data_IF_396463175821
#
_entry.id   IF_396463175821
#
_cell.length_a   1.000
_cell.length_b   1.000
_cell.length_c   1.000
_cell.angle_alpha   90.00
_cell.angle_beta   90.00
_cell.angle_gamma   90.00
#
_symmetry.space_group_name_H-M   'P 1'
#
loop_
_entity.id
_entity.type
_entity.pdbx_description
1 polymer ?
#
# COMPACT_ATOMS: atom_id res chain seq x y z
N UNK A 1 22.04 13.32 38.18
CA UNK A 1 21.82 14.12 37.16
C UNK A 1 23.61 14.26 36.41
N UNK A 2 23.75 13.30 35.58
CA UNK A 2 24.66 13.43 34.62
C UNK A 2 24.13 14.31 33.40
N UNK A 3 24.63 15.56 33.21
CA UNK A 3 24.35 16.02 31.92
C UNK A 3 25.02 14.97 30.93
N UNK A 4 24.14 14.31 30.26
CA UNK A 4 24.38 13.56 28.82
C UNK A 4 24.62 14.91 28.15
N UNK A 5 25.84 14.72 27.77
CA UNK A 5 26.57 15.61 26.66
C UNK A 5 25.71 14.90 25.47
N UNK A 6 25.19 15.52 24.41
CA UNK A 6 24.62 14.77 23.68
C UNK A 6 25.85 15.37 22.49
N UNK A 7 26.16 13.97 22.12
CA UNK A 7 27.24 13.73 20.85
C UNK A 7 27.45 14.32 19.93
N UNK A 8 28.09 15.06 19.28
CA UNK A 8 27.77 16.09 18.82
C UNK A 8 28.00 14.66 17.07
N UNK A 9 26.90 14.87 16.20
CA UNK A 9 26.38 13.66 15.30
C UNK A 9 27.21 14.36 13.78
N UNK A 10 27.77 15.69 14.20
CA UNK A 10 28.59 15.87 12.66
C UNK A 10 29.72 15.79 12.93
N UNK A 11 30.36 15.09 13.88
CA UNK A 11 31.58 14.73 14.00
C UNK A 11 31.90 13.33 13.86
N UNK A 12 32.99 13.31 13.09
CA UNK A 12 33.00 11.82 11.96
C UNK A 12 33.78 10.53 12.97
N UNK A 13 33.90 11.18 14.52
CA UNK A 13 34.56 10.37 15.44
C UNK A 13 33.13 9.77 15.93
N UNK A 14 31.45 10.11 15.87
CA UNK A 14 30.09 9.19 16.09
C UNK A 14 30.39 8.40 15.21
N UNK A 15 30.32 8.57 13.95
CA UNK A 15 30.14 7.89 12.80
C UNK A 15 31.46 6.75 12.76
N UNK A 16 32.79 7.05 13.00
CA UNK A 16 34.13 5.91 13.07
C UNK A 16 33.56 4.83 14.09
N UNK A 17 32.79 4.55 14.75
CA UNK A 17 32.48 3.64 15.55
C UNK A 17 31.80 1.76 15.38
N UNK A 18 32.42 1.06 16.11
CA UNK A 18 32.32 -0.18 15.98
C UNK A 18 30.14 -0.73 16.49
N UNK A 19 29.85 0.09 16.81
CA UNK A 19 28.38 0.14 16.97
C UNK A 19 27.75 0.84 15.58
N UNK A 20 27.74 1.44 14.86
CA UNK A 20 27.64 2.25 13.77
C UNK A 20 27.72 0.98 12.69
N UNK A 21 28.89 0.46 12.89
CA UNK A 21 29.08 -0.57 12.15
C UNK A 21 28.42 -1.95 11.65
N UNK A 22 28.16 -2.06 13.19
CA UNK A 22 26.99 -3.27 13.53
C UNK A 22 25.77 -2.73 12.92
N UNK A 23 25.48 -1.44 12.82
CA UNK A 23 24.27 -0.64 12.90
C UNK A 23 23.82 -0.88 11.34
N UNK A 24 25.34 -0.64 10.85
CA UNK A 24 25.00 -0.54 9.44
C UNK A 24 24.73 -1.62 8.39
N UNK A 25 25.85 -2.94 9.01
CA UNK A 25 25.36 -4.29 8.80
C UNK A 25 23.97 -4.83 9.08
N UNK A 26 23.31 -4.37 10.14
CA UNK A 26 21.75 -4.95 10.55
C UNK A 26 20.72 -4.17 9.39
N UNK A 27 20.85 -3.10 8.92
CA UNK A 27 20.08 -2.13 7.91
C UNK A 27 20.74 -2.65 6.54
N UNK A 28 22.01 -2.58 6.27
CA UNK A 28 22.13 -2.53 4.64
C UNK A 28 22.31 -3.87 4.18
N UNK A 29 22.05 -5.08 5.25
CA UNK A 29 22.55 -6.73 4.62
C UNK A 29 20.72 -6.76 3.99
N UNK A 30 19.62 -7.05 5.13
CA UNK A 30 18.53 -7.20 4.56
C UNK A 30 18.01 -6.02 3.30
N UNK A 31 18.36 -4.87 3.37
CA UNK A 31 18.12 -4.04 2.37
C UNK A 31 19.12 -4.71 0.97
N UNK A 32 19.87 -5.05 0.99
CA UNK A 32 20.73 -5.60 -0.31
C UNK A 32 19.69 -7.20 -0.51
N UNK A 33 19.76 -7.77 0.70
CA UNK A 33 18.89 -9.13 -0.18
C UNK A 33 17.18 -8.51 -0.45
N UNK A 34 16.62 -7.70 0.07
CA UNK A 34 15.68 -6.79 -0.68
C UNK A 34 15.43 -6.90 -1.92
N UNK A 35 16.11 -5.52 -2.68
CA UNK A 35 16.61 -5.67 -3.53
C UNK A 35 17.09 -6.98 -4.58
N UNK A 36 18.09 -7.48 -4.17
CA UNK A 36 18.01 -9.17 -5.14
C UNK A 36 16.83 -9.49 -5.40
N UNK A 37 15.78 -10.41 -4.02
CA UNK A 37 14.94 -10.64 -3.94
C UNK A 37 13.91 -9.98 -5.32
N UNK A 38 13.65 -8.73 -4.83
CA UNK A 38 12.46 -7.98 -5.97
C UNK A 38 12.83 -7.98 -7.04
N UNK A 39 14.73 -8.34 -7.68
CA UNK A 39 15.51 -8.10 -8.78
C UNK A 39 15.20 -9.81 -9.36
N UNK A 40 15.33 -10.64 -8.35
CA UNK A 40 14.86 -12.12 -9.03
C UNK A 40 13.33 -12.08 -9.46
N UNK A 41 12.29 -11.56 -8.98
CA UNK A 41 10.94 -12.08 -8.43
C UNK A 41 10.51 -11.17 -9.69
N UNK A 42 10.57 -9.64 -9.58
CA UNK A 42 10.15 -9.17 -10.67
C UNK A 42 10.57 -9.28 -12.17
N UNK A 43 11.86 -9.68 -12.09
CA UNK A 43 12.49 -10.12 -13.38
C UNK A 43 12.48 -11.61 -14.05
N UNK A 44 11.72 -12.50 -12.93
CA UNK A 44 11.03 -14.10 -13.29
C UNK A 44 9.86 -13.90 -13.78
N UNK A 45 8.62 -12.35 -13.34
CA UNK A 45 7.52 -12.04 -13.86
C UNK A 45 7.74 -11.69 -15.47
N UNK A 46 8.76 -11.21 -15.89
CA UNK A 46 8.65 -10.62 -16.96
C UNK A 46 9.73 -11.28 -17.73
N UNK A 47 10.41 -12.65 -17.33
CA UNK A 47 10.81 -13.53 -18.27
C UNK A 47 10.38 -14.48 -18.74
N UNK A 48 8.98 -14.90 -18.91
CA UNK A 48 8.16 -16.43 -18.95
C UNK A 48 8.57 -15.72 -20.78
N UNK A 49 9.39 -16.56 -21.90
CA UNK A 49 8.70 -16.01 -23.21
C UNK A 49 8.36 -16.99 -24.43
N UNK A 50 7.51 -16.64 -25.41
CA UNK A 50 7.80 -16.51 -26.76
C UNK A 50 6.73 -16.21 -27.68
N UNK A 51 7.10 -15.59 -28.80
CA UNK A 51 6.40 -14.50 -29.71
C UNK A 51 4.80 -14.26 -29.74
N UNK A 52 4.47 -13.25 -29.86
CA UNK A 52 3.03 -12.89 -30.10
C UNK A 52 2.46 -12.64 -29.02
N UNK A 53 2.35 -13.87 -27.78
CA UNK A 53 1.61 -14.25 -26.87
C UNK A 53 2.00 -13.22 -25.74
N UNK A 54 3.38 -12.59 -25.66
CA UNK A 54 4.06 -11.66 -24.94
C UNK A 54 3.47 -10.06 -24.76
N UNK A 55 2.50 -9.58 -25.45
CA UNK A 55 1.61 -8.04 -25.90
C UNK A 55 0.34 -8.83 -24.76
N UNK A 56 -0.37 -9.84 -25.25
CA UNK A 56 -1.56 -10.25 -24.81
C UNK A 56 -1.90 -11.13 -22.99
N UNK A 57 -0.79 -11.42 -23.28
CA UNK A 57 -0.39 -11.88 -21.48
C UNK A 57 0.22 -11.05 -20.66
N UNK A 58 0.87 -10.02 -20.92
CA UNK A 58 0.80 -9.13 -20.08
C UNK A 58 0.16 -8.09 -20.11
N UNK A 59 -0.78 -7.87 -20.88
CA UNK A 59 -2.12 -7.09 -20.96
C UNK A 59 -2.85 -7.48 -20.22
N UNK A 60 -3.36 -8.53 -20.46
CA UNK A 60 -4.13 -9.64 -19.44
C UNK A 60 -3.60 -9.37 -17.84
N UNK A 61 -2.39 -9.52 -17.72
CA UNK A 61 -2.09 -9.12 -15.69
C UNK A 61 -2.38 -7.89 -15.81
N UNK A 62 -2.02 -7.12 -16.60
CA UNK A 62 -2.34 -5.50 -16.46
C UNK A 62 -3.80 -5.60 -15.73
N UNK A 63 -4.55 -5.52 -16.79
CA UNK A 63 -5.77 -5.66 -16.85
C UNK A 63 -6.32 -6.60 -15.50
N UNK A 64 -5.80 -7.91 -15.05
CA UNK A 64 -6.15 -8.37 -13.83
C UNK A 64 -5.88 -7.54 -12.56
N UNK A 65 -4.69 -6.81 -12.58
CA UNK A 65 -4.68 -5.82 -11.49
C UNK A 65 -5.20 -4.83 -11.10
N UNK A 66 -5.58 -4.61 -12.40
CA UNK A 66 -6.52 -3.20 -12.80
C UNK A 66 -7.99 -3.13 -12.14
N UNK A 67 -8.25 -5.07 -12.80
CA UNK A 67 -9.60 -5.04 -12.12
C UNK A 67 -9.87 -5.41 -10.57
N UNK A 68 -8.79 -5.85 -9.84
CA UNK A 68 -8.87 -6.06 -8.77
C UNK A 68 -9.20 -4.78 -7.79
N UNK A 69 -7.74 -3.64 -8.50
CA UNK A 69 -7.59 -2.66 -7.87
C UNK A 69 -9.17 -1.92 -7.36
N UNK A 70 -9.90 -1.65 -8.18
CA UNK A 70 -11.57 -0.66 -8.52
C UNK A 70 -12.11 -2.23 -8.04
N UNK A 71 -12.43 -3.50 -8.04
CA UNK A 71 -13.50 -3.76 -7.74
C UNK A 71 -13.61 -4.28 -6.16
N UNK A 72 -15.03 -4.09 -5.46
CA UNK A 72 -14.63 -4.65 -4.08
C UNK A 72 -14.71 -6.06 -4.48
N UNK A 73 -14.54 -7.15 -3.31
CA UNK A 73 -14.16 -7.92 -2.87
C UNK A 73 -15.68 -9.22 -2.73
N UNK A 74 -17.05 -8.72 -2.91
CA UNK A 74 -18.05 -9.05 -2.77
C UNK A 74 -18.72 -8.82 -3.68
N UNK A 75 -19.09 -9.39 -4.93
CA UNK A 75 -19.92 -9.05 -6.20
C UNK A 75 -20.95 -8.32 -6.31
N UNK A 76 -21.51 -8.71 -4.90
CA UNK A 76 -22.80 -7.94 -4.92
C UNK A 76 -22.68 -6.38 -4.35
N UNK A 77 -21.64 -6.10 -3.94
CA UNK A 77 -21.41 -4.88 -3.10
C UNK A 77 -21.03 -3.47 -4.78
N UNK A 78 -21.23 -2.59 -4.70
CA UNK A 78 -21.48 -1.54 -6.32
C UNK A 78 -20.33 -1.04 -5.82
N UNK A 79 -19.36 -1.01 -7.15
CA UNK A 79 -17.86 -0.88 -6.80
C UNK A 79 -18.11 1.04 -6.92
N UNK A 80 -18.95 1.91 -5.96
CA UNK A 80 -19.10 3.26 -6.20
C UNK A 80 -18.68 3.66 -4.20
N UNK A 81 -19.47 2.15 -3.77
CA UNK A 81 -19.12 2.02 -2.17
C UNK A 81 -17.86 2.34 -2.05
N UNK A 82 -17.00 1.45 -2.62
CA UNK A 82 -15.59 1.06 -2.45
C UNK A 82 -14.68 3.02 -3.30
N UNK A 83 -15.08 3.03 -3.89
CA UNK A 83 -14.62 4.22 -4.52
C UNK A 83 -15.22 5.76 -3.27
N UNK A 84 -16.31 5.80 -2.94
CA UNK A 84 -16.03 6.56 -1.85
C UNK A 84 -15.69 6.55 -0.51
N UNK A 85 -15.88 4.98 -0.36
CA UNK A 85 -15.14 5.35 1.30
C UNK A 85 -13.17 5.52 0.99
N UNK A 86 -13.06 5.28 0.10
CA UNK A 86 -11.26 5.65 -0.67
C UNK A 86 -10.90 7.18 -0.94
N UNK A 87 -11.82 7.77 -1.35
CA UNK A 87 -12.16 9.58 -1.48
C UNK A 87 -11.88 9.69 0.00
N UNK A 88 -13.14 9.54 0.52
CA UNK A 88 -13.09 9.81 2.50
C UNK A 88 -11.93 9.84 3.07
N UNK A 89 -11.51 8.05 3.11
CA UNK A 89 -10.05 8.15 3.00
C UNK A 89 -9.34 8.96 3.35
N UNK A 90 -8.98 8.97 1.75
CA UNK A 90 -7.85 10.61 0.98
C UNK A 90 -7.81 11.47 2.06
N UNK A 91 -9.32 11.96 1.92
CA UNK A 91 -9.61 13.23 2.59
C UNK A 91 -9.66 13.58 4.19
N UNK A 92 -9.67 12.73 4.26
CA UNK A 92 -9.50 12.29 6.11
C UNK A 92 -7.43 12.46 6.28
N UNK A 93 -7.15 11.64 5.92
CA UNK A 93 -5.59 11.54 5.60
C UNK A 93 -4.88 12.82 5.55
N UNK A 94 -4.99 14.06 4.32
CA UNK A 94 -4.50 14.59 3.86
C UNK A 94 -4.94 15.74 5.02
N UNK A 95 -6.15 15.97 5.39
CA UNK A 95 -6.79 17.05 6.50
C UNK A 95 -5.55 16.92 7.65
N UNK A 96 -5.41 15.52 7.99
CA UNK A 96 -4.21 15.22 9.20
C UNK A 96 -3.35 15.60 8.90
N UNK A 97 -2.39 15.17 7.75
CA UNK A 97 -0.96 15.28 7.04
C UNK A 97 -0.98 17.33 7.13
N UNK A 98 -2.11 17.83 6.68
CA UNK A 98 -1.73 19.05 6.29
C UNK A 98 -1.97 20.07 7.58
N UNK A 99 -3.04 19.29 8.54
CA UNK A 99 -2.97 20.24 9.96
C UNK A 99 -1.57 19.88 10.66
N UNK A 100 -1.01 18.56 10.55
CA UNK A 100 -0.11 18.18 11.36
C UNK A 100 1.28 19.22 10.98
N UNK A 101 1.69 19.23 9.19
CA UNK A 101 2.59 20.78 9.00
C UNK A 101 1.92 21.75 9.13
N UNK A 102 0.69 22.22 9.36
CA UNK A 102 0.78 23.72 9.80
C UNK A 102 1.16 23.94 11.22
N UNK A 103 0.96 22.74 12.50
CA UNK A 103 1.55 23.08 13.88
C UNK A 103 2.83 22.54 14.02
N UNK A 104 3.45 21.99 13.09
CA UNK A 104 4.74 21.65 13.30
C UNK A 104 5.52 22.01 12.23
N UNK A 105 5.06 22.42 11.14
CA UNK A 105 5.95 22.34 10.71
C UNK A 105 6.67 21.51 9.95
N UNK A 106 7.73 21.73 8.91
CA UNK A 106 8.59 20.44 8.03
C UNK A 106 9.08 19.24 8.98
N UNK A 107 9.56 19.50 10.16
CA UNK A 107 10.24 19.00 11.23
C UNK A 107 9.77 17.45 11.68
N UNK A 108 8.03 17.41 11.45
CA UNK A 108 7.65 16.23 11.59
C UNK A 108 8.12 15.19 10.88
N UNK A 109 8.42 15.94 9.70
CA UNK A 109 8.71 14.95 8.39
C UNK A 109 10.37 14.25 9.16
N UNK A 110 10.72 14.35 9.86
CA UNK A 110 12.03 13.36 10.29
C UNK A 110 10.86 12.37 11.40
N UNK A 111 10.15 12.35 11.55
CA UNK A 111 9.57 10.83 12.29
C UNK A 111 9.04 9.94 11.22
N UNK A 112 9.31 8.32 11.34
CA UNK A 112 8.77 7.34 9.99
C UNK A 112 6.98 7.63 10.30
N UNK A 113 6.14 7.67 10.93
CA UNK A 113 5.20 8.02 11.19
C UNK A 113 5.05 8.68 10.31
N UNK A 114 5.73 9.57 9.70
CA UNK A 114 4.88 10.61 9.29
C UNK A 114 4.71 9.89 7.44
N UNK A 115 6.55 9.68 7.61
CA UNK A 115 6.62 8.75 5.86
C UNK A 115 5.32 7.50 5.67
N UNK A 116 5.29 7.16 6.44
CA UNK A 116 3.96 6.11 6.83
C UNK A 116 2.62 6.79 6.55
N UNK A 117 2.44 7.69 6.98
CA UNK A 117 1.14 8.64 6.83
C UNK A 117 0.67 9.07 5.03
N UNK A 118 1.73 9.61 4.94
CA UNK A 118 2.51 10.16 3.56
C UNK A 118 2.13 9.03 2.59
N UNK A 119 2.66 7.64 2.63
CA UNK A 119 2.80 6.72 2.36
C UNK A 119 1.01 5.88 1.84
N UNK A 120 0.36 6.08 2.79
CA UNK A 120 -0.35 5.93 3.05
C UNK A 120 -1.71 6.58 2.16
N UNK A 121 -1.50 8.08 2.24
CA UNK A 121 -2.04 8.98 1.44
C UNK A 121 -1.94 8.80 0.30
N UNK A 122 -0.75 8.93 -0.26
CA UNK A 122 -0.39 8.28 -1.96
C UNK A 122 -1.28 6.74 -2.05
N UNK A 123 -1.07 5.99 -1.29
CA UNK A 123 -2.20 4.73 -1.65
C UNK A 123 -2.93 5.21 -2.09
N UNK A 124 -3.94 5.86 -0.68
CA UNK A 124 -5.30 6.20 -1.20
C UNK A 124 -5.83 7.36 -2.44
N UNK A 125 -4.48 7.95 -2.25
CA UNK A 125 -4.39 9.19 -3.98
C UNK A 125 -4.60 8.03 -5.16
N UNK A 126 -3.77 6.78 -5.30
CA UNK A 126 -3.87 6.42 -6.51
C UNK A 126 -5.10 5.51 -6.20
N UNK A 127 -5.81 5.22 -5.39
CA UNK A 127 -6.81 4.01 -5.19
C UNK A 127 -8.11 4.92 -5.54
N UNK A 128 -7.87 6.19 -4.97
CA UNK A 128 -9.26 6.88 -5.79
C UNK A 128 -8.91 7.21 -6.68
N UNK A 129 -7.75 7.49 -7.87
CA UNK A 129 -8.21 7.65 -8.99
C UNK A 129 -8.61 6.45 -9.39
N UNK A 130 -8.07 5.01 -9.23
CA UNK A 130 -8.49 3.42 -10.08
C UNK A 130 -9.70 3.55 -9.98
N UNK A 131 -10.60 3.69 -8.89
CA UNK A 131 -11.80 3.37 -7.86
C UNK A 131 -12.79 4.34 -8.70
N UNK A 132 -12.32 5.36 -9.25
CA UNK A 132 -13.44 6.70 -10.10
C UNK A 132 -12.92 6.59 -11.32
N UNK A 133 -11.86 5.87 -12.03
CA UNK A 133 -11.65 5.43 -13.51
C UNK A 133 -12.56 4.41 -13.83
N UNK A 134 -12.32 3.19 -12.74
CA UNK A 134 -13.45 1.77 -12.79
C UNK A 134 -14.84 1.77 -13.22
N UNK A 135 -15.28 2.75 -11.66
CA UNK A 135 -16.31 3.29 -11.54
C UNK A 135 -17.03 4.00 -12.92
N UNK A 136 -16.57 4.57 -13.33
CA UNK A 136 -16.70 5.34 -14.91
C UNK A 136 -16.83 4.60 -15.77
N UNK A 137 -15.81 3.85 -15.96
CA UNK A 137 -16.43 2.79 -17.31
C UNK A 137 -17.01 1.63 -17.21
N UNK A 138 -17.46 0.91 -15.35
CA UNK A 138 -18.38 0.19 -15.26
C UNK A 138 -19.54 0.93 -15.67
N UNK A 139 -20.05 2.10 -15.35
CA UNK A 139 -21.43 2.57 -15.66
C UNK A 139 -21.84 2.56 -16.81
N UNK A 140 -20.52 3.44 -17.99
CA UNK A 140 -20.59 3.41 -19.06
C UNK A 140 -20.67 1.85 -20.13
N UNK A 141 -20.30 1.28 -19.69
CA UNK A 141 -20.33 -0.44 -20.34
C UNK A 141 -21.71 -0.54 -19.70
N UNK A 142 -22.75 -0.79 -19.08
CA UNK A 142 -23.75 -0.85 -18.67
C UNK A 142 -25.19 0.50 -19.44
N UNK A 143 -24.54 1.08 -19.27
CA UNK A 143 -25.35 2.69 -20.59
C UNK A 143 -24.95 1.80 -21.53
N UNK A 144 -23.97 1.27 -21.95
CA UNK A 144 -24.11 0.74 -23.87
C UNK A 144 -24.56 -0.73 -23.63
N UNK A 145 -24.54 -1.10 -22.98
CA UNK A 145 -25.38 -2.53 -22.90
C UNK A 145 -26.65 -2.41 -22.65
N UNK A 146 -27.33 -1.75 -21.80
CA UNK A 146 -28.72 -1.10 -21.92
C UNK A 146 -29.08 -0.35 -23.04
N UNK A 147 -28.60 0.70 -23.84
CA UNK A 147 -28.81 1.16 -25.66
C UNK A 147 -29.03 0.12 -26.31
N UNK A 148 -27.75 -0.81 -26.40
CA UNK A 148 -27.62 -1.76 -27.13
C UNK A 148 -28.77 -3.40 -26.62
N UNK A 149 -29.32 -3.57 -25.45
CA UNK A 149 -30.37 -3.95 -25.37
C UNK A 149 -31.65 -3.28 -25.67
N UNK A 150 -32.01 -2.21 -25.72
CA UNK A 150 -33.37 -1.47 -26.20
C UNK A 150 -33.18 -1.32 -27.83
N UNK A 151 -32.09 -0.87 -28.60
CA UNK A 151 -32.04 -1.28 -29.59
C UNK A 151 -32.73 -2.70 -30.56
N UNK A 152 -31.76 -3.78 -29.56
CA UNK A 152 -32.21 -4.87 -29.99
C UNK A 152 -33.47 -5.32 -29.64
N UNK A 153 -33.84 -4.55 -28.26
CA UNK A 153 -35.99 -4.88 -28.26
C UNK A 153 -36.43 -3.91 -29.91
N UNK A 154 -35.75 -3.23 -29.66
CA UNK A 154 -36.43 -2.27 -31.00
C UNK A 154 -36.43 -2.48 -32.37
N UNK A 155 -35.33 -3.54 -32.80
CA UNK A 155 -35.03 -4.67 -33.75
C UNK A 155 -35.43 -5.81 -34.06
N UNK A 156 -35.82 -5.93 -32.52
CA UNK A 156 -36.33 -7.79 -32.51
C UNK A 156 -37.86 -7.29 -32.84
N UNK A 157 -38.81 -6.33 -32.32
CA UNK A 157 -40.00 -5.70 -32.79
C UNK A 157 -40.04 -5.52 -33.80
N UNK A 158 -38.88 -5.05 -34.71
CA UNK A 158 -39.29 -4.91 -36.18
C UNK A 158 -38.49 -6.23 -37.18
N UNK A 159 -37.80 -6.98 -36.31
CA UNK A 159 -37.19 -8.62 -37.00
C UNK A 159 -38.74 -9.37 -36.78
N UNK A 160 -39.30 -9.46 -36.00
CA UNK A 160 -40.67 -10.12 -35.57
C UNK A 160 -41.56 -10.26 -36.83
N UNK A 161 -41.40 -9.49 -37.63
CA UNK A 161 -41.98 -9.51 -39.26
C UNK A 161 -41.35 -9.98 -40.22
N UNK A 162 -39.77 -10.43 -39.81
CA UNK A 162 -39.10 -11.32 -40.74
C UNK A 162 -38.17 -12.46 -40.15
N UNK A 163 -38.72 -13.49 -40.52
CA UNK A 163 -38.02 -14.73 -40.02
C UNK A 163 -36.45 -14.86 -39.96
N UNK A 164 -35.48 -14.91 -39.12
CA UNK A 164 -34.58 -15.73 -38.85
C UNK A 164 -34.03 -15.30 -37.87
N UNK A 165 -33.37 -16.03 -36.84
CA UNK A 165 -32.73 -15.94 -35.25
C UNK A 165 -31.96 -16.83 -35.03
N UNK A 166 -30.36 -16.84 -34.88
CA UNK A 166 -29.75 -17.54 -34.18
C UNK A 166 -28.38 -16.91 -34.21
N UNK A 167 -28.06 -15.68 -34.44
CA UNK A 167 -25.98 -14.63 -34.42
C UNK A 167 -26.19 -13.79 -33.72
N UNK A 168 -27.64 -13.60 -32.69
CA UNK A 168 -27.69 -12.18 -31.86
C UNK A 168 -26.24 -12.53 -30.59
N UNK A 169 -26.42 -14.19 -30.14
CA UNK A 169 -26.01 -14.56 -28.75
C UNK A 169 -24.44 -13.96 -28.64
N UNK A 170 -23.79 -14.53 -29.75
CA UNK A 170 -22.00 -14.51 -29.94
C UNK A 170 -21.78 -13.39 -30.27
N UNK A 171 -22.61 -12.25 -30.84
CA UNK A 171 -21.78 -10.89 -30.89
C UNK A 171 -21.62 -10.18 -29.73
N UNK A 172 -23.00 -10.13 -28.78
CA UNK A 172 -22.68 -9.39 -27.74
C UNK A 172 -21.21 -9.97 -26.24
N UNK A 173 -21.25 -11.18 -26.46
CA UNK A 173 -19.95 -11.70 -25.73
C UNK A 173 -18.56 -11.40 -26.19
N UNK A 174 -18.52 -11.24 -27.75
CA UNK A 174 -17.15 -10.84 -28.69
C UNK A 174 -16.51 -9.79 -27.99
N UNK A 175 -18.05 -8.13 -28.12
CA UNK A 175 -17.83 -6.97 -28.07
C UNK A 175 -17.35 -6.95 -26.51
N UNK A 176 -18.22 -7.53 -25.41
CA UNK A 176 -17.69 -7.70 -24.09
C UNK A 176 -16.07 -7.80 -24.13
N UNK A 177 -15.51 -8.25 -24.85
CA UNK A 177 -13.93 -9.23 -24.27
C UNK A 177 -13.16 -7.95 -25.64
N UNK A 178 -13.72 -8.03 -26.16
CA UNK A 178 -13.06 -6.60 -27.39
C UNK A 178 -12.73 -4.87 -26.68
N UNK A 179 -13.88 -4.90 -25.84
CA UNK A 179 -13.93 -3.92 -25.17
C UNK A 179 -13.50 -4.05 -23.82
N UNK A 180 -12.94 -5.11 -23.05
CA UNK A 180 -12.11 -5.01 -21.80
C UNK A 180 -10.67 -4.83 -22.38
N UNK A 181 -10.03 -5.57 -23.55
CA UNK A 181 -8.88 -5.19 -24.14
C UNK A 181 -8.40 -3.44 -23.98
N UNK A 182 -9.47 -2.77 -24.13
CA UNK A 182 -9.31 -1.33 -24.08
C UNK A 182 -8.73 -0.78 -22.29
N UNK A 183 -8.17 -1.02 -21.79
CA UNK A 183 -7.69 -0.93 -20.38
C UNK A 183 -6.36 0.04 -20.90
N UNK A 184 -5.93 1.70 -20.76
CA UNK A 184 -4.45 2.12 -21.46
C UNK A 184 -4.03 1.27 -20.61
N UNK A 185 -2.55 0.97 -21.02
CA UNK A 185 -1.09 0.26 -20.36
C UNK A 185 -1.42 0.83 -18.89
N UNK A 186 -0.85 2.60 -19.08
CA UNK A 186 -1.51 3.17 -17.74
C UNK A 186 -1.94 3.31 -16.65
N UNK A 187 -3.64 2.69 -16.70
CA UNK A 187 -4.24 2.08 -15.53
C UNK A 187 -4.09 0.54 -15.02
N UNK A 188 -3.52 -0.38 -15.97
CA UNK A 188 -2.67 -1.19 -15.65
C UNK A 188 -1.38 -0.85 -14.81
N UNK A 189 -0.41 -0.41 -15.01
CA UNK A 189 0.99 -0.19 -14.50
C UNK A 189 0.35 0.52 -13.15
N UNK A 190 -0.62 1.32 -13.39
CA UNK A 190 -0.59 2.26 -11.87
C UNK A 190 -1.80 0.92 -11.08
N UNK A 191 -2.43 -0.20 -11.31
CA UNK A 191 -3.03 -1.25 -10.52
C UNK A 191 -1.92 -1.77 -9.68
N UNK A 192 -0.92 -2.21 -10.50
CA UNK A 192 0.19 -3.11 -9.73
C UNK A 192 1.11 -1.91 -9.59
N UNK A 193 1.03 -0.53 -9.15
CA UNK A 193 1.81 0.28 -8.09
C UNK A 193 1.07 0.10 -6.76
N UNK A 194 -0.11 0.43 -7.32
CA UNK A 194 -1.52 0.49 -6.27
C UNK A 194 -1.06 -0.60 -5.11
N UNK A 195 -0.86 -2.02 -5.87
CA UNK A 195 -0.96 -3.07 -5.29
C UNK A 195 0.54 -3.47 -3.94
N UNK A 196 1.46 -2.57 -5.06
CA UNK A 196 3.06 -2.46 -4.35
C UNK A 196 2.92 -1.67 -3.10
N UNK A 197 1.79 -0.02 -3.37
CA UNK A 197 1.91 0.85 -1.93
C UNK A 197 1.18 -0.01 -0.79
N UNK A 198 -0.13 -1.10 -1.29
CA UNK A 198 -0.75 -1.35 -0.48
C UNK A 198 0.14 -2.54 0.56
N UNK A 199 0.86 -3.11 0.18
CA UNK A 199 1.94 -4.14 1.02
C UNK A 199 2.93 -2.80 1.85
N UNK A 200 3.24 -2.04 0.57
CA UNK A 200 4.34 -1.46 1.80
C UNK A 200 4.40 -0.51 2.54
N UNK A 201 2.47 -0.17 2.02
CA UNK A 201 1.81 0.31 3.23
C UNK A 201 1.13 -0.72 4.60
N UNK A 202 1.03 -1.33 4.15
CA UNK A 202 0.45 -2.35 5.24
C UNK A 202 1.64 -3.16 6.06
N UNK A 203 2.58 -2.91 6.12
CA UNK A 203 4.21 -3.61 6.78
C UNK A 203 4.12 -2.27 7.43
N UNK A 204 4.41 -1.09 6.83
CA UNK A 204 4.67 0.28 7.71
C UNK A 204 4.12 0.46 8.18
N UNK A 205 2.47 0.50 8.16
CA UNK A 205 1.21 0.87 9.34
C UNK A 205 1.55 -0.04 10.41
N UNK A 206 1.41 -1.52 10.25
CA UNK A 206 1.60 -2.53 11.33
C UNK A 206 2.66 -2.20 12.03
N UNK A 207 4.01 -2.01 11.10
CA UNK A 207 4.65 -1.81 12.83
C UNK A 207 4.94 -0.31 12.99
N UNK A 208 4.47 0.74 12.45
CA UNK A 208 4.13 2.00 13.50
C UNK A 208 3.70 1.93 14.89
N UNK A 209 2.34 1.54 14.37
CA UNK A 209 1.11 1.09 14.98
C UNK A 209 1.52 0.03 15.95
N UNK A 210 2.47 -0.93 15.80
CA UNK A 210 2.56 -2.04 16.21
C UNK A 210 3.33 -1.32 17.66
N UNK A 211 4.71 -1.11 17.39
CA UNK A 211 5.85 -0.08 18.17
C UNK A 211 5.00 1.10 19.08
N UNK A 212 3.74 1.90 18.93
CA UNK A 212 3.21 3.06 19.24
C UNK A 212 2.41 2.08 20.25
N UNK A 213 1.67 0.96 20.12
CA UNK A 213 0.65 0.90 20.97
C UNK A 213 1.25 -0.27 22.03
N UNK A 214 2.07 -1.14 21.67
CA UNK A 214 2.75 -2.14 22.64
C UNK A 214 4.42 -1.52 23.24
N UNK A 215 5.01 -0.64 22.79
CA UNK A 215 5.98 0.15 23.42
C UNK A 215 6.09 1.38 24.25
N UNK A 216 5.86 2.19 22.50
CA UNK A 216 5.37 3.42 23.29
C UNK A 216 4.74 3.63 24.07
N UNK A 217 3.27 3.89 23.88
CA UNK A 217 2.11 4.18 24.73
C UNK A 217 1.92 3.22 25.97
N UNK A 218 2.32 2.47 26.70
CA UNK A 218 2.35 1.90 27.95
C UNK A 218 3.53 2.25 28.49
N UNK A 219 5.03 2.68 28.12
CA UNK A 219 5.75 3.56 28.56
C UNK A 219 5.63 4.94 29.02
N UNK A 220 4.55 5.89 28.35
CA UNK A 220 4.28 7.30 28.10
C UNK A 220 2.82 6.97 29.26
N UNK A 221 2.41 6.16 29.40
CA UNK A 221 1.27 5.74 30.42
C UNK A 221 1.68 5.56 31.78
N UNK A 222 2.56 5.36 32.16
CA UNK A 222 3.37 4.56 33.35
C UNK A 222 3.97 6.00 33.76
N UNK A 223 4.62 7.09 32.86
CA UNK A 223 5.19 8.22 33.54
C UNK A 223 4.00 9.34 33.49
N UNK A 224 2.63 9.00 33.59
CA UNK A 224 1.50 9.93 33.44
C UNK A 224 2.26 11.48 32.71
N UNK A 225 2.74 10.70 31.64
CA UNK A 225 3.03 11.98 30.11
C UNK A 225 1.41 12.43 29.75
N UNK A 226 1.05 13.85 29.66
CA UNK A 226 -0.13 14.71 29.03
C UNK A 226 0.20 13.88 27.23
N UNK A 227 -1.08 13.00 27.31
CA UNK A 227 -1.24 12.67 25.38
C UNK A 227 -1.63 13.53 24.83
N UNK A 228 -1.28 13.92 23.96
CA UNK A 228 -1.94 14.42 21.99
C UNK A 228 -3.03 13.77 21.89
N UNK A 229 -4.13 14.00 21.44
CA UNK A 229 -5.04 12.73 21.27
C UNK A 229 -5.13 12.96 19.99
N UNK A 230 -4.39 13.86 18.92
CA UNK A 230 -4.31 13.96 17.98
C UNK A 230 -3.16 12.96 17.30
N UNK A 231 -2.16 12.90 18.20
CA UNK A 231 -1.06 11.52 17.82
C UNK A 231 -2.08 10.14 18.36
N UNK A 232 -2.60 9.79 19.11
CA UNK A 232 -2.99 8.94 19.47
C UNK A 232 -4.43 8.53 18.10
N UNK A 233 -4.89 9.48 17.19
CA UNK A 233 -5.35 9.38 15.88
C UNK A 233 -4.77 9.07 14.94
N UNK A 234 -3.38 9.76 14.90
CA UNK A 234 -2.61 9.47 13.55
C UNK A 234 -2.17 8.13 13.43
N UNK A 235 -2.01 7.34 14.91
CA UNK A 235 -1.00 6.35 15.37
C UNK A 235 -2.21 4.91 15.08
N UNK A 236 -3.48 5.35 14.64
CA UNK A 236 -4.66 4.33 14.33
C UNK A 236 -5.34 4.77 13.34
N UNK A 237 -5.78 5.89 13.06
CA UNK A 237 -6.63 6.22 11.59
C UNK A 237 -5.87 5.56 10.08
N UNK A 238 -4.44 5.62 10.54
CA UNK A 238 -3.72 4.51 8.99
C UNK A 238 -4.18 3.00 9.39
N UNK A 239 -4.16 2.68 10.12
CA UNK A 239 -4.52 1.04 10.78
C UNK A 239 -5.51 0.77 10.33
N UNK A 240 -6.93 1.66 10.71
CA UNK A 240 -8.09 1.63 10.46
C UNK A 240 -8.94 1.56 9.05
N UNK A 241 -8.57 2.92 8.93
CA UNK A 241 -8.37 3.25 7.01
C UNK A 241 -7.87 2.12 5.85
N UNK A 242 -6.54 1.81 6.50
CA UNK A 242 -6.20 0.54 5.72
C UNK A 242 -7.02 -0.81 5.86
N UNK A 243 -6.82 -1.15 6.85
CA UNK A 243 -7.49 -2.48 7.14
C UNK A 243 -9.09 -2.51 6.72
N UNK A 244 -9.89 -0.85 6.46
CA UNK A 244 -11.14 -1.30 6.16
C UNK A 244 -11.12 -1.18 4.54
N UNK A 245 -10.34 -0.66 3.96
CA UNK A 245 -9.70 -1.22 2.25
C UNK A 245 -9.67 -2.12 1.68
N UNK A 246 -9.01 -2.91 2.94
CA UNK A 246 -8.10 -4.12 2.92
C UNK A 246 -9.36 -5.47 3.48
N UNK A 247 -10.44 -4.85 3.97
CA UNK A 247 -11.80 -5.59 4.37
C UNK A 247 -12.91 -5.27 2.95
N UNK A 248 -12.69 -4.47 2.37
CA UNK A 248 -13.36 -4.06 0.53
C UNK A 248 -12.66 -3.93 -0.21
N UNK A 249 -11.81 -4.40 -0.16
CA UNK A 249 -10.80 -4.67 -1.92
C UNK A 249 -10.35 -6.09 -1.95
N UNK A 250 -10.10 -6.83 -3.01
CA UNK A 250 -9.80 -8.24 -3.26
C UNK A 250 -8.36 -8.73 -3.96
N UNK A 251 -7.22 -7.01 -3.49
CA UNK A 251 -5.91 -7.09 -3.67
C UNK A 251 -5.56 -8.61 -3.44
N UNK A 252 -4.66 -9.16 -4.30
CA UNK A 252 -3.74 -10.22 -3.69
C UNK A 252 -2.44 -9.86 -2.62
N UNK A 253 -2.44 -10.21 -2.05
CA UNK A 253 -0.61 -10.01 -0.55
C UNK A 253 0.19 -11.10 -0.88
N UNK A 254 1.12 -11.21 -1.77
CA UNK A 254 2.43 -11.72 -2.42
C UNK A 254 3.25 -11.74 -1.15
N UNK A 255 3.90 -12.68 -0.53
CA UNK A 255 4.63 -12.68 0.48
C UNK A 255 6.39 -11.79 0.32
N UNK A 256 6.55 -12.00 -0.88
CA UNK A 256 8.21 -11.80 -1.83
C UNK A 256 8.44 -10.15 -1.66
N UNK A 257 6.79 -9.46 -1.50
CA UNK A 257 6.78 -8.03 -2.01
C UNK A 257 6.70 -7.44 -0.47
N UNK A 258 6.90 -7.84 0.51
CA UNK A 258 7.90 -7.73 1.75
C UNK A 258 8.71 -6.72 1.70
N UNK A 259 10.03 -7.16 0.35
CA UNK A 259 11.22 -6.44 0.43
C UNK A 259 10.82 -5.04 0.30
N UNK A 260 9.46 -4.49 -0.60
CA UNK A 260 9.30 -3.15 -0.70
C UNK A 260 9.46 -2.31 0.91
N UNK A 261 8.19 -3.18 1.40
CA UNK A 261 8.83 -2.51 3.03
C UNK A 261 9.90 -2.73 3.57
N UNK A 262 10.61 -3.69 3.73
CA UNK A 262 12.04 -3.30 4.39
C UNK A 262 13.12 -2.65 3.55
N UNK A 263 13.08 -1.92 2.48
CA UNK A 263 13.66 -0.92 1.35
C UNK A 263 13.24 0.12 1.71
N UNK A 264 12.06 0.56 1.79
CA UNK A 264 10.92 2.02 2.76
C UNK A 264 11.72 2.28 4.04
N UNK A 265 11.72 1.55 5.01
CA UNK A 265 12.41 1.68 6.25
C UNK A 265 14.17 1.48 6.25
N UNK A 266 14.94 0.75 5.83
CA UNK A 266 16.10 1.12 5.37
C UNK A 266 16.76 2.55 4.54
N UNK A 267 15.72 3.14 3.22
CA UNK A 267 15.51 4.11 2.96
C UNK A 267 15.43 5.22 4.01
N UNK A 268 14.43 4.94 4.85
CA UNK A 268 14.39 6.17 5.97
C UNK A 268 15.82 6.21 7.10
N UNK A 269 15.69 4.76 7.58
CA UNK A 269 17.21 4.90 8.52
C UNK A 269 18.63 5.74 7.47
N UNK A 270 18.75 5.64 6.38
CA UNK A 270 19.83 5.99 5.62
C UNK A 270 19.46 7.54 5.46
N UNK A 271 18.37 8.24 5.19
CA UNK A 271 17.90 9.63 5.09
C UNK A 271 18.64 10.49 6.74
N UNK A 272 17.75 9.18 7.80
CA UNK A 272 18.30 9.81 9.05
C UNK A 272 19.70 10.07 9.18
N UNK A 273 20.55 8.94 9.19
CA UNK A 273 21.80 9.25 8.99
C UNK A 273 22.54 10.28 8.49
N UNK A 274 21.99 10.21 7.03
CA UNK A 274 22.33 11.69 6.30
C UNK A 274 21.82 12.69 7.18
N UNK A 275 20.93 13.45 7.35
CA UNK A 275 20.25 14.25 8.03
C UNK A 275 21.18 14.72 9.08
N UNK A 276 21.65 13.88 10.61
CA UNK A 276 22.28 14.08 11.52
C UNK A 276 24.08 13.75 11.19
N UNK A 277 24.28 13.47 10.14
CA UNK A 277 25.86 13.47 9.56
C UNK A 277 25.99 14.99 9.08
N UNK A 278 25.05 15.78 8.81
CA UNK A 278 25.27 16.85 8.27
C UNK A 278 24.96 18.35 9.17
N UNK A 279 23.93 17.49 10.28
CA UNK A 279 23.06 18.40 10.83
C UNK A 279 23.26 18.10 12.28
N UNK A 280 23.50 19.17 13.66
CA UNK A 280 23.56 18.20 14.65
C UNK A 280 22.03 18.57 15.11
N UNK A 281 20.95 17.80 15.32
CA UNK A 281 19.91 17.67 15.45
C UNK A 281 19.30 16.49 16.57
N UNK A 282 18.14 16.58 17.18
CA UNK A 282 17.39 15.77 18.04
C UNK A 282 17.31 14.23 16.91
N UNK A 283 17.36 12.84 17.80
CA UNK A 283 16.94 11.55 17.23
C UNK A 283 15.69 11.85 17.30
N UNK A 284 14.58 11.51 16.28
CA UNK A 284 13.25 11.53 16.44
C UNK A 284 12.64 10.26 17.11
N UNK A 285 13.98 9.44 16.84
CA UNK A 285 13.57 8.31 17.85
C UNK A 285 14.62 7.87 19.33
N UNK A 286 14.43 7.92 20.29
CA UNK A 286 15.82 7.38 21.35
C UNK A 286 16.63 6.16 20.30
N UNK A 287 16.06 5.33 20.12
CA UNK A 287 16.39 3.98 19.77
C UNK A 287 17.37 4.18 18.94
N UNK A 288 17.53 4.81 17.66
CA UNK A 288 18.16 5.40 16.52
C UNK A 288 19.59 6.05 16.82
N UNK A 289 19.85 6.51 17.87
CA UNK A 289 21.09 7.08 18.41
C UNK A 289 22.13 6.32 18.78
N UNK A 290 22.90 6.47 17.95
CA UNK A 290 23.98 5.27 17.53
C UNK A 290 24.93 5.51 19.38
N UNK A 291 24.91 6.82 19.67
CA UNK A 291 25.77 7.17 21.40
C UNK A 291 25.21 5.63 22.44
N UNK A 292 23.68 5.09 22.31
CA UNK A 292 23.48 4.59 23.03
C UNK A 292 24.21 3.24 23.11
N UNK A 293 24.73 2.55 23.95
CA UNK A 293 24.98 1.37 24.41
C UNK A 293 24.57 0.21 23.75
N UNK A 294 22.95 0.09 23.53
CA UNK A 294 22.63 -1.06 22.90
C UNK A 294 21.60 -0.44 21.73
N UNK A 295 22.59 0.78 20.93
CA UNK A 295 21.93 0.80 19.27
C UNK A 295 22.09 -0.65 18.94
N UNK A 296 22.86 -1.14 18.23
CA UNK A 296 23.31 -2.29 17.56
C UNK A 296 21.31 -3.22 17.48
N UNK A 297 21.22 -3.87 18.98
CA UNK A 297 20.08 -4.52 19.28
C UNK A 297 19.15 -3.85 19.16
N UNK A 298 18.30 -2.75 19.41
CA UNK A 298 17.46 -1.94 18.69
C UNK A 298 17.54 -2.01 16.87
N UNK A 299 18.35 -1.96 16.60
CA UNK A 299 18.26 -1.64 15.10
C UNK A 299 17.90 -3.05 14.52
N UNK A 300 18.59 -4.22 15.10
CA UNK A 300 18.42 -5.90 14.82
C UNK A 300 17.30 -5.82 15.30
N UNK A 301 16.52 -5.15 16.38
CA UNK A 301 15.19 -5.80 17.28
C UNK A 301 14.22 -5.36 15.75
N UNK A 302 14.41 -3.99 15.52
CA UNK A 302 13.39 -3.18 14.33
C UNK A 302 13.63 -4.09 12.93
N UNK A 303 14.71 -4.41 12.60
CA UNK A 303 14.73 -5.11 11.10
C UNK A 303 13.85 -6.83 11.38
N UNK A 304 13.99 -7.48 12.84
CA UNK A 304 13.01 -8.57 12.85
C UNK A 304 11.83 -8.31 12.97
N UNK A 305 11.33 -7.04 13.47
CA UNK A 305 9.61 -7.04 13.55
C UNK A 305 9.07 -6.89 12.48
N UNK A 306 9.78 -6.35 11.00
CA UNK A 306 9.67 -6.54 9.81
C UNK A 306 8.49 -7.60 9.22
N UNK A 307 8.98 -9.25 9.97
CA UNK A 307 8.10 -10.14 9.67
C UNK A 307 7.36 -10.36 10.24
N UNK A 308 7.13 -10.32 11.75
CA UNK A 308 5.77 -10.17 12.07
C UNK A 308 4.92 -9.28 12.30
N UNK A 309 5.27 -8.05 11.80
CA UNK A 309 4.32 -7.20 11.42
C UNK A 309 3.53 -7.32 10.17
N UNK A 310 4.75 -7.72 8.82
CA UNK A 310 4.37 -8.13 7.37
C UNK A 310 3.19 -9.24 7.63
N UNK A 311 3.87 -10.05 8.44
CA UNK A 311 2.81 -11.33 8.62
C UNK A 311 1.70 -12.14 8.92
N UNK A 312 1.61 -10.60 10.28
CA UNK A 312 0.18 -10.48 10.42
C UNK A 312 -1.01 -9.78 10.35
N UNK A 313 -0.56 -8.73 8.79
CA UNK A 313 -1.11 -8.28 8.14
C UNK A 313 -1.39 -9.03 7.30
N UNK A 314 -0.77 -10.35 6.79
CA UNK A 314 -0.71 -11.37 5.53
C UNK A 314 -1.83 -12.48 5.67
N UNK A 315 -1.89 -12.47 7.29
CA UNK A 315 -2.28 -13.48 7.97
C UNK A 315 -3.73 -13.02 7.94
N UNK A 316 -4.07 -11.70 8.30
CA UNK A 316 -5.27 -10.96 8.33
C UNK A 316 -6.25 -10.95 6.60
N UNK A 317 -5.35 -11.04 5.52
CA UNK A 317 -5.65 -10.78 4.15
C UNK A 317 -6.10 -12.40 3.72
N UNK A 318 -5.46 -13.35 4.29
CA UNK A 318 -5.63 -14.79 3.98
C UNK A 318 -6.96 -15.87 4.62
N UNK A 319 -6.78 -15.08 5.65
CA UNK A 319 -8.53 -14.99 6.79
C UNK A 319 -9.25 -14.28 6.08
N UNK A 320 -9.39 -13.51 5.83
CA UNK A 320 -10.39 -13.13 4.67
C UNK A 320 -10.77 -13.37 3.49
N UNK A 321 -9.89 -14.01 2.99
CA UNK A 321 -10.28 -14.62 1.51
C UNK A 321 -10.91 -15.60 2.15
N UNK A 322 -10.56 -16.46 2.87
CA UNK A 322 -11.01 -18.01 3.64
C UNK A 322 -12.21 -17.88 3.47
N UNK A 323 -12.50 -16.87 4.66
CA UNK A 323 -13.97 -16.29 4.98
C UNK A 323 -14.99 -16.12 3.65
N UNK A 324 -14.72 -15.24 3.13
CA UNK A 324 -15.13 -14.92 1.90
C UNK A 324 -15.67 -15.86 0.63
N UNK A 325 -14.53 -16.79 0.64
CA UNK A 325 -14.50 -18.00 -0.22
C UNK A 325 -15.77 -18.88 0.60
N UNK A 326 -15.81 -19.14 1.78
CA UNK A 326 -16.75 -20.04 2.18
C UNK A 326 -18.36 -19.26 2.31
N UNK A 327 -18.17 -18.18 2.75
CA UNK A 327 -19.80 -17.52 2.68
C UNK A 327 -20.17 -16.60 1.25
N UNK A 328 -19.30 -16.45 0.55
CA UNK A 328 -19.70 -15.92 -0.97
C UNK A 328 -19.01 -16.62 -1.87
N UNK A 329 -19.57 -18.28 -2.10
CA UNK A 329 -18.80 -18.88 -3.36
C UNK A 329 -18.97 -18.24 -4.57
N UNK A 330 -19.94 -17.66 -4.89
CA UNK A 330 -19.90 -16.96 -6.42
C UNK A 330 -19.28 -15.96 -6.42
N UNK A 331 -18.55 -15.52 -5.18
CA UNK A 331 -17.64 -13.90 -5.14
C UNK A 331 -16.22 -14.28 -5.28
#
# INVERSE_FOLDING_TARGET
MQLQTNADTTDLSYWLNWRFLLCAIWVLTPTVIAVIILWKYERSVNVIPESDRREDCQKRSWLLYFDKAWKPCVKIINPIYLAVFRVFALALLTLVIVSDFIVHGGDIFYYYTQWTFALTAIYFWIGSGLSIYGCYRYNKTNSDVSKMQMDVEQGLLQSLTCTDYMNGVKLVNNVGYKRMLLVPEIAGRCGYLFQILFQMAAGAVMLTDSVYWFVIFPFLTLKNYDFNSFTVVTHSLNAVLLLGDAALNSLCFPWFRMCYFVIWTGVYVIFQWIVHACESIWWPYPFLDLSLKYAPVWYLLVAFLHIPCYGIFALLVRLKQYVLWRWFPQS
#
